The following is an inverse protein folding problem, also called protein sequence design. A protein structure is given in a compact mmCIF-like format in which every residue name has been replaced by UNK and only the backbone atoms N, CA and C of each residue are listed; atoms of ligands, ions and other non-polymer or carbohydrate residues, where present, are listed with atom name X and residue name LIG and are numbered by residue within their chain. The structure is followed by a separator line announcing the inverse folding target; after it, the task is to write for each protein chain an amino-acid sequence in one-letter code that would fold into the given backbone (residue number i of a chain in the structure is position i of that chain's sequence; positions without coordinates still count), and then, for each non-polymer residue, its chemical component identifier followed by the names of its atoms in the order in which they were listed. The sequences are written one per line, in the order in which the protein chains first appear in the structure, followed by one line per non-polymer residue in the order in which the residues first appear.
data_IF_955241095465
#
_entry.id   IF_955241095465
#
_cell.length_a   1.000
_cell.length_b   1.000
_cell.length_c   1.000
_cell.angle_alpha   90.00
_cell.angle_beta   90.00
_cell.angle_gamma   90.00
#
_symmetry.space_group_name_H-M   'P 1'
#
loop_
_entity.id
_entity.type
_entity.pdbx_description
1 polymer ?
#
# COMPACT_ATOMS: atom_id res chain seq x y z
N UNK A 1 6.66 1.00 -20.88
CA UNK A 1 5.78 1.48 -20.71
C UNK A 1 5.67 0.91 -19.28
N UNK A 2 5.25 1.47 -18.49
CA UNK A 2 4.73 0.85 -16.68
C UNK A 2 3.62 0.42 -17.20
N UNK A 3 3.89 -0.96 -16.10
CA UNK A 3 3.08 -2.02 -16.08
C UNK A 3 2.94 -3.17 -14.88
N UNK A 4 3.96 -2.48 -14.01
CA UNK A 4 3.33 -2.82 -12.98
C UNK A 4 3.16 -1.88 -11.68
N UNK A 5 2.74 -2.02 -10.55
CA UNK A 5 2.37 -1.24 -9.37
C UNK A 5 3.02 -1.98 -7.83
N UNK A 6 3.95 -1.05 -7.24
CA UNK A 6 3.84 -1.73 -5.62
C UNK A 6 3.42 -0.34 -5.30
N UNK A 7 2.41 -1.15 -3.76
CA UNK A 7 1.51 -0.33 -2.88
C UNK A 7 2.07 -0.78 -1.34
N UNK A 8 1.36 -0.17 -1.14
CA UNK A 8 1.36 0.01 1.05
C UNK A 8 0.82 1.01 1.70
N UNK A 9 -0.03 0.41 2.65
CA UNK A 9 -0.95 1.25 3.69
C UNK A 9 -0.33 1.14 5.01
N UNK A 10 -0.76 2.30 5.19
CA UNK A 10 -0.36 3.03 6.72
C UNK A 10 -1.41 2.89 7.49
N UNK A 11 -1.30 2.12 9.03
CA UNK A 11 -2.63 1.38 9.57
C UNK A 11 -2.10 1.98 11.19
N UNK A 12 -3.50 1.94 11.85
CA UNK A 12 -3.81 2.11 13.47
C UNK A 12 -4.32 0.74 13.86
N UNK A 13 -4.33 -0.75 13.17
CA UNK A 13 -4.47 -1.95 13.53
C UNK A 13 -3.52 -2.41 12.63
N UNK A 14 -3.27 -4.04 13.01
CA UNK A 14 -2.89 -5.05 12.70
C UNK A 14 -3.77 -6.31 11.62
N UNK A 15 -4.69 -5.60 12.68
CA UNK A 15 -6.19 -6.72 11.78
C UNK A 15 -6.69 -6.37 10.21
N UNK A 16 -6.04 -7.22 9.29
CA UNK A 16 -6.73 -6.08 7.94
C UNK A 16 -8.01 -6.51 7.27
N UNK A 17 -9.01 -7.15 8.15
CA UNK A 17 -9.89 -7.16 8.19
C UNK A 17 -11.16 -5.64 8.63
N UNK A 18 -10.71 -5.72 9.89
CA UNK A 18 -11.21 -4.57 10.42
C UNK A 18 -10.40 -3.18 10.79
N UNK A 19 -9.23 -3.29 10.37
CA UNK A 19 -8.60 -2.00 10.72
C UNK A 19 -8.82 -1.15 10.45
N UNK A 20 -8.34 0.43 10.87
CA UNK A 20 -8.36 1.25 10.15
C UNK A 20 -7.06 1.69 9.35
N UNK A 21 -7.08 1.87 8.12
CA UNK A 21 -6.32 2.87 7.78
C UNK A 21 -5.86 3.98 7.22
N UNK A 22 -4.83 4.79 7.80
CA UNK A 22 -4.16 6.10 7.78
C UNK A 22 -4.16 6.31 6.36
N UNK A 23 -3.61 6.05 5.53
CA UNK A 23 -3.04 6.41 3.98
C UNK A 23 -2.68 5.25 3.11
N UNK A 24 -2.65 5.43 1.94
CA UNK A 24 -2.38 4.44 1.07
C UNK A 24 -1.29 5.17 -0.13
N UNK A 25 -0.27 4.59 0.04
CA UNK A 25 0.54 4.92 -1.27
C UNK A 25 0.95 4.25 -2.27
N UNK A 26 1.21 4.36 -3.51
CA UNK A 26 1.48 3.33 -4.53
C UNK A 26 2.36 4.05 -6.07
N UNK A 27 3.36 3.28 -6.42
CA UNK A 27 4.40 3.68 -7.41
C UNK A 27 3.91 2.83 -8.57
N UNK A 28 4.14 3.22 -9.71
CA UNK A 28 4.30 2.49 -11.20
C UNK A 28 5.47 2.61 -11.60
N UNK A 29 5.54 1.55 -12.22
CA UNK A 29 7.07 1.28 -12.77
C UNK A 29 7.26 0.25 -13.96
N UNK A 30 8.11 0.01 -14.58
CA UNK A 30 8.07 -0.91 -16.03
C UNK A 30 9.66 -1.80 -15.31
N UNK A 31 9.42 -3.04 -14.87
CA UNK A 31 10.10 -3.86 -14.85
C UNK A 31 11.26 -4.38 -15.39
N UNK A 32 11.65 -4.28 -16.80
CA UNK A 32 12.30 -3.90 -17.40
C UNK A 32 13.12 -3.09 -17.68
N UNK A 33 13.17 -1.98 -17.04
CA UNK A 33 14.12 -1.14 -16.72
C UNK A 33 15.17 -1.56 -15.43
N UNK A 34 14.52 -2.22 -14.86
CA UNK A 34 15.70 -2.99 -13.57
C UNK A 34 17.08 -3.36 -14.13
N UNK A 35 17.17 -4.18 -15.08
CA UNK A 35 17.96 -4.54 -15.81
C UNK A 35 19.03 -3.66 -16.92
N UNK A 36 18.04 -2.89 -17.86
CA UNK A 36 19.08 -2.13 -18.60
C UNK A 36 19.01 -0.91 -17.99
N UNK A 37 18.39 -0.08 -17.49
CA UNK A 37 17.96 1.27 -17.13
C UNK A 37 17.78 1.59 -16.05
N UNK A 38 17.74 1.25 -14.57
CA UNK A 38 17.25 1.49 -13.51
C UNK A 38 16.80 2.48 -13.08
N UNK A 39 15.92 3.05 -12.45
CA UNK A 39 15.18 3.97 -12.16
C UNK A 39 16.15 4.93 -10.83
N UNK A 40 15.82 6.16 -11.11
CA UNK A 40 16.61 7.08 -10.05
C UNK A 40 15.82 7.33 -8.93
N UNK A 41 16.21 7.47 -7.73
CA UNK A 41 15.14 8.09 -6.72
C UNK A 41 13.96 8.77 -7.00
N UNK A 42 14.41 10.21 -7.55
CA UNK A 42 13.56 11.32 -8.35
C UNK A 42 12.33 10.34 -9.16
N UNK A 43 13.05 10.17 -10.25
CA UNK A 43 12.29 9.13 -11.18
C UNK A 43 10.71 8.32 -10.42
N UNK A 44 11.21 7.93 -9.65
CA UNK A 44 10.26 6.84 -8.40
C UNK A 44 9.53 7.73 -7.93
N UNK A 45 9.76 8.88 -7.16
CA UNK A 45 9.24 9.89 -6.58
C UNK A 45 8.22 11.02 -7.39
N UNK A 46 8.78 10.53 -8.21
CA UNK A 46 7.89 11.51 -9.48
C UNK A 46 6.35 10.50 -10.04
N UNK A 47 6.55 9.13 -9.73
CA UNK A 47 5.60 8.15 -10.11
C UNK A 47 4.77 7.43 -8.85
N UNK A 48 5.64 8.07 -7.94
CA UNK A 48 4.96 7.68 -6.50
C UNK A 48 3.74 8.55 -6.11
N UNK A 49 2.60 8.12 -5.80
CA UNK A 49 1.22 8.53 -5.23
C UNK A 49 0.37 8.33 -3.99
N UNK A 50 0.07 9.49 -3.34
CA UNK A 50 -0.59 9.19 -1.78
C UNK A 50 -1.78 9.49 -1.64
N UNK A 51 -2.64 9.01 -0.93
CA UNK A 51 -3.68 9.84 -0.69
C UNK A 51 -4.10 9.17 1.21
N UNK A 52 -4.51 10.05 1.55
CA UNK A 52 -5.07 10.28 2.95
C UNK A 52 -6.51 9.83 3.51
N UNK A 53 -6.94 9.46 4.61
CA UNK A 53 -7.87 8.77 4.81
C UNK A 53 -9.03 9.28 5.87
N UNK A 54 -9.95 9.76 6.26
CA UNK A 54 -10.48 10.12 7.33
C UNK A 54 -10.97 8.93 8.14
N UNK A 55 -9.96 8.88 9.12
CA UNK A 55 -10.05 7.54 10.62
C UNK A 55 -11.13 7.92 11.42
N UNK A 56 -12.04 9.35 11.85
CA UNK A 56 -13.14 8.93 12.45
C UNK A 56 -14.69 8.47 11.73
N UNK A 57 -14.82 8.50 10.12
CA UNK A 57 -15.40 8.44 9.24
C UNK A 57 -15.84 6.31 9.47
N UNK A 58 -13.88 5.95 9.19
CA UNK A 58 -13.79 4.44 9.02
C UNK A 58 -14.80 4.01 10.16
N UNK A 59 -14.73 4.48 11.61
CA UNK A 59 -14.92 4.03 12.73
C UNK A 59 -16.68 4.01 12.82
N UNK A 60 -16.76 5.15 12.52
CA UNK A 60 -18.26 5.64 12.83
C UNK A 60 -18.93 5.09 11.90
N UNK A 61 -18.85 4.76 10.17
CA UNK A 61 -19.50 4.42 9.66
C UNK A 61 -19.43 2.99 9.54
N UNK A 62 -18.03 2.46 8.95
CA UNK A 62 -17.63 1.18 8.37
C UNK A 62 -17.21 0.09 9.66
N UNK A 63 -17.35 0.51 10.95
CA UNK A 63 -17.14 0.25 12.22
C UNK A 63 -15.77 -0.59 12.12
N UNK A 64 -15.10 0.06 11.56
CA UNK A 64 -13.42 0.17 11.80
C UNK A 64 -13.20 -0.49 13.11
N UNK A 65 -11.66 -0.38 13.32
CA UNK A 65 -11.16 -0.60 14.70
C UNK A 65 -9.58 -0.32 14.94
N UNK A 66 -9.06 0.41 16.04
CA UNK A 66 -7.76 1.23 16.46
C UNK A 66 -7.04 0.12 17.37
N UNK A 67 -6.32 -0.49 17.13
CA UNK A 67 -5.70 -0.97 18.22
C UNK A 67 -4.70 -0.03 19.18
N UNK A 68 -5.09 -0.24 20.24
CA UNK A 68 -3.73 1.11 21.30
C UNK A 68 -2.66 0.43 21.40
N UNK A 69 -1.98 -0.90 20.94
CA UNK A 69 -0.73 -1.34 20.54
C UNK A 69 0.19 -0.65 19.52
N UNK A 70 -0.97 -0.40 18.16
CA UNK A 70 -0.34 -0.13 17.34
C UNK A 70 -0.34 1.73 17.33
N UNK A 71 -1.17 2.15 17.97
CA UNK A 71 -0.90 3.69 18.51
C UNK A 71 0.36 3.40 18.81
N UNK A 72 0.67 3.22 20.08
CA UNK A 72 2.11 3.08 21.06
C UNK A 72 2.69 2.82 20.31
N UNK A 73 2.76 1.64 19.60
CA UNK A 73 4.36 1.77 18.85
C UNK A 73 4.32 2.97 17.57
N UNK A 74 3.23 3.54 16.65
CA UNK A 74 3.22 4.47 16.34
C UNK A 74 4.28 6.40 17.47
N UNK A 75 3.54 6.13 17.88
CA UNK A 75 4.14 7.20 19.30
C UNK A 75 5.63 6.93 19.29
N UNK A 76 6.59 5.70 19.22
CA UNK A 76 7.75 5.69 18.94
C UNK A 76 8.80 5.75 18.25
N UNK A 77 7.96 5.77 17.30
CA UNK A 77 8.45 6.49 15.47
C UNK A 77 8.97 7.69 15.60
N UNK A 78 10.25 7.97 14.40
CA UNK A 78 10.22 9.17 14.57
C UNK A 78 9.69 10.28 14.15
N UNK A 79 9.62 11.78 14.78
CA UNK A 79 8.36 12.97 14.70
C UNK A 79 8.19 13.09 12.95
N UNK A 80 8.71 12.77 11.84
CA UNK A 80 8.57 12.91 10.64
C UNK A 80 7.82 12.15 10.48
N UNK A 81 7.76 10.21 10.91
CA UNK A 81 6.60 9.69 10.43
C UNK A 81 5.45 9.49 11.24
N UNK A 82 5.62 9.97 12.24
CA UNK A 82 4.37 10.85 13.20
C UNK A 82 3.76 11.69 12.39
N UNK A 83 4.17 12.68 11.83
CA UNK A 83 3.72 13.52 11.12
C UNK A 83 2.69 13.46 9.99
N UNK A 84 2.83 12.07 9.62
CA UNK A 84 1.75 11.12 8.58
C UNK A 84 0.48 10.88 9.54
N UNK A 85 0.78 10.52 10.33
CA UNK A 85 -0.60 10.20 11.16
C UNK A 85 -1.91 11.44 11.21
N UNK A 86 -1.25 12.78 11.42
CA UNK A 86 -2.04 13.76 11.61
C UNK A 86 -3.09 13.86 10.72
N UNK A 87 -4.51 14.00 11.09
CA UNK A 87 -5.19 14.73 10.69
C UNK A 87 -5.10 16.07 9.78
N UNK A 88 -5.53 15.48 8.28
CA UNK A 88 -5.27 17.04 7.12
C UNK A 88 -6.79 17.17 6.81
N UNK A 89 -6.78 18.57 6.56
CA UNK A 89 -8.30 19.17 5.55
C UNK A 89 -8.11 18.53 4.33
N UNK A 90 -6.94 17.70 3.54
CA UNK A 90 -7.04 16.94 2.46
C UNK A 90 -7.40 15.13 3.05
N UNK A 91 -7.55 15.01 3.89
CA UNK A 91 -7.60 14.10 4.11
C UNK A 91 -9.27 13.51 3.51
N UNK A 92 -9.49 12.25 3.15
CA UNK A 92 -10.95 12.05 2.19
C UNK A 92 -11.46 10.32 2.43
N UNK A 93 -12.92 10.12 2.22
CA UNK A 93 -13.44 9.13 2.33
C UNK A 93 -12.66 7.91 1.90
N UNK A 94 -12.54 6.43 2.69
CA UNK A 94 -12.34 5.06 1.97
C UNK A 94 -12.83 4.79 1.02
N UNK A 95 -13.58 5.77 0.19
CA UNK A 95 -14.61 5.75 -0.18
C UNK A 95 -14.01 6.00 -2.20
N UNK A 96 -12.86 6.72 -2.28
CA UNK A 96 -11.92 7.44 -3.25
C UNK A 96 -10.98 6.65 -3.27
N UNK A 97 -10.48 5.12 -2.93
CA UNK A 97 -9.39 4.35 -2.59
C UNK A 97 -9.64 3.70 -4.49
N UNK A 98 -10.65 3.35 -4.58
CA UNK A 98 -10.65 2.82 -6.05
C UNK A 98 -10.11 3.44 -6.97
N UNK A 99 -11.22 4.56 -7.41
CA UNK A 99 -10.61 5.89 -7.72
C UNK A 99 -9.33 6.62 -8.32
N UNK A 100 -8.62 6.41 -6.84
CA UNK A 100 -7.62 7.33 -6.84
C UNK A 100 -6.73 5.96 -6.95
N UNK A 101 -6.74 4.76 -7.51
CA UNK A 101 -6.10 3.39 -7.45
C UNK A 101 -6.22 3.23 -9.14
N UNK A 102 -6.87 3.31 -9.70
CA UNK A 102 -7.51 3.17 -11.33
C UNK A 102 -7.06 4.74 -11.70
N UNK A 103 -7.16 5.75 -11.57
CA UNK A 103 -6.21 6.84 -12.19
C UNK A 103 -5.10 7.02 -12.25
N UNK A 104 -4.58 6.21 -11.16
CA UNK A 104 -2.74 6.22 -10.86
C UNK A 104 -2.02 4.96 -11.63
N UNK A 105 -3.19 3.54 -11.57
CA UNK A 105 -2.46 2.28 -12.33
C UNK A 105 -1.93 2.72 -13.34
N UNK A 106 -1.02 1.91 -14.55
CA UNK A 106 -0.79 2.01 -15.75
C UNK A 106 -2.04 1.31 -16.57
N UNK A 107 -2.35 1.69 -17.67
CA UNK A 107 -3.89 1.28 -18.49
C UNK A 107 -3.30 -0.34 -18.58
N UNK A 108 -2.31 -1.06 -18.73
CA UNK A 108 -1.37 -2.41 -19.22
C UNK A 108 -0.90 -2.84 -17.73
N UNK A 109 -1.83 -2.89 -16.76
CA UNK A 109 -1.52 -3.55 -15.21
C UNK A 109 -0.99 -5.65 -15.42
N UNK A 110 -0.01 -5.85 -15.20
CA UNK A 110 0.49 -6.88 -14.82
C UNK A 110 1.13 -7.55 -14.25
N UNK A 111 1.15 -6.77 -12.79
CA UNK A 111 1.81 -7.34 -11.35
C UNK A 111 1.43 -6.23 -10.31
N UNK A 112 0.96 -6.52 -9.16
CA UNK A 112 1.07 -5.30 -7.92
C UNK A 112 1.68 -6.20 -7.32
N UNK A 113 2.77 -5.41 -6.78
CA UNK A 113 3.86 -5.60 -5.47
C UNK A 113 3.41 -5.02 -3.67
N UNK A 114 3.08 -6.00 -3.14
CA UNK A 114 3.05 -5.80 -2.01
C UNK A 114 4.49 -5.93 -0.49
N UNK A 115 4.31 -5.83 -0.02
CA UNK A 115 5.62 -6.20 1.40
C UNK A 115 4.67 -7.78 2.64
N UNK A 116 4.11 -8.65 1.54
CA UNK A 116 3.61 -9.39 2.54
C UNK A 116 1.87 -9.36 2.08
N UNK A 117 1.89 -10.18 1.56
CA UNK A 117 0.29 -10.92 0.48
C UNK A 117 -1.09 -11.02 1.78
N UNK A 118 -0.61 -11.36 2.76
CA UNK A 118 -1.71 -11.68 3.82
C UNK A 118 -1.84 -10.43 4.66
N UNK A 119 -1.32 -9.18 3.84
CA UNK A 119 -1.46 -8.24 4.74
C UNK A 119 -2.33 -6.81 4.28
N UNK A 120 -1.58 -5.90 3.23
CA UNK A 120 -1.81 -4.60 2.36
C UNK A 120 -2.95 -5.60 1.14
N UNK A 121 -3.03 -6.49 0.45
CA UNK A 121 -4.25 -6.99 -0.19
C UNK A 121 -5.02 -7.11 0.78
N UNK A 122 -5.15 -7.59 1.57
CA UNK A 122 -6.27 -8.16 2.34
C UNK A 122 -6.95 -6.69 2.97
N UNK A 123 -6.35 -5.90 3.27
CA UNK A 123 -6.88 -4.47 3.65
C UNK A 123 -7.41 -4.15 2.52
N UNK A 124 -6.83 -4.10 1.07
CA UNK A 124 -7.61 -3.06 0.38
C UNK A 124 -8.61 -4.12 -0.56
N UNK A 125 -8.48 -5.39 -0.27
CA UNK A 125 -10.18 -6.41 -0.45
C UNK A 125 -11.35 -5.83 0.46
N UNK A 126 -10.53 -5.59 1.79
CA UNK A 126 -12.19 -5.34 2.40
C UNK A 126 -12.51 -3.89 3.06
N UNK A 127 -11.56 -3.35 2.22
CA UNK A 127 -12.10 -1.80 2.09
C UNK A 127 -12.91 -1.69 0.77
N UNK A 128 -12.81 -2.25 -0.17
CA UNK A 128 -13.14 -2.30 -1.26
C UNK A 128 -15.27 -2.84 -0.87
N UNK A 129 -14.69 -4.27 -0.34
CA UNK A 129 -16.10 -4.44 0.49
C UNK A 129 -16.52 -3.77 1.17
N UNK A 130 -16.33 -2.72 2.17
CA UNK A 130 -16.88 -2.02 3.13
C UNK A 130 -17.93 -0.75 2.19
N UNK A 131 -17.18 -0.52 1.40
CA UNK A 131 -17.50 0.34 0.06
C UNK A 131 -18.73 -0.04 -1.09
N UNK A 132 -18.57 -1.26 -1.05
CA UNK A 132 -19.31 -1.79 -2.05
C UNK A 132 -18.71 -2.06 -3.51
N UNK A 133 -17.33 -1.95 -3.64
CA UNK A 133 -16.59 -1.96 -4.65
C UNK A 133 -15.93 -3.36 -4.48
N UNK A 134 -15.34 -3.40 -6.18
CA UNK A 134 -14.57 -4.90 -5.75
C UNK A 134 -13.00 -4.50 -6.55
N UNK A 135 -12.25 -5.30 -5.64
CA UNK A 135 -10.66 -4.80 -6.24
C UNK A 135 -10.44 -4.62 -7.27
N UNK A 136 -9.83 -3.55 -8.03
CA UNK A 136 -9.69 -3.52 -9.31
C UNK A 136 -8.29 -4.54 -10.26
N UNK A 137 -8.30 -5.25 -9.65
CA UNK A 137 -7.03 -6.26 -10.30
C UNK A 137 -7.51 -7.60 -9.51
N UNK A 138 -6.65 -8.65 -10.43
CA UNK A 138 -7.09 -9.50 -9.91
C UNK A 138 -5.99 -10.04 -9.30
N UNK A 139 -6.00 -10.92 -8.45
CA UNK A 139 -5.72 -11.69 -7.08
C UNK A 139 -4.30 -12.42 -7.83
N UNK A 140 -4.45 -13.31 -8.82
CA UNK A 140 -3.04 -13.92 -9.57
C UNK A 140 -2.11 -13.29 -9.68
N UNK A 141 -2.10 -11.93 -10.34
CA UNK A 141 -0.66 -10.88 -10.61
C UNK A 141 -0.27 -10.24 -9.54
N UNK A 142 -0.77 -10.39 -8.24
CA UNK A 142 -0.27 -9.72 -6.63
C UNK A 142 0.88 -10.83 -6.29
N UNK A 143 2.11 -10.21 -6.08
CA UNK A 143 3.50 -10.71 -5.97
C UNK A 143 3.71 -10.28 -4.43
N UNK A 144 4.47 -10.63 -3.82
CA UNK A 144 5.21 -10.75 -2.54
C UNK A 144 6.81 -10.88 -2.80
N UNK A 145 7.02 -9.24 -2.34
CA UNK A 145 8.26 -8.95 -2.32
C UNK A 145 9.45 -9.02 -1.08
N UNK A 146 8.90 -10.12 -0.10
CA UNK A 146 9.71 -10.61 0.44
C UNK A 146 9.95 -12.27 0.09
N UNK A 147 9.19 -13.08 -0.55
CA UNK A 147 9.51 -13.98 -1.21
C UNK A 147 10.53 -13.52 -2.21
N UNK A 148 10.37 -12.52 -2.99
CA UNK A 148 11.24 -12.48 -4.12
C UNK A 148 12.44 -11.84 -3.83
N UNK A 149 12.89 -10.78 -2.96
CA UNK A 149 13.79 -11.32 -2.36
C UNK A 149 14.55 -11.82 -1.37
N UNK A 150 14.10 -12.58 -1.04
CA UNK A 150 14.72 -14.36 -0.62
C UNK A 150 15.23 -14.96 -1.65
N UNK A 151 13.81 -14.86 -2.68
CA UNK A 151 14.54 -16.16 -4.41
C UNK A 151 15.71 -15.56 -4.78
N UNK A 152 15.96 -14.21 -4.92
CA UNK A 152 17.29 -13.83 -5.69
C UNK A 152 17.96 -13.75 -4.70
N UNK A 153 18.13 -13.95 -2.96
CA UNK A 153 19.59 -14.22 -2.48
C UNK A 153 19.74 -15.24 -2.43
N UNK A 154 18.92 -15.94 -2.26
CA UNK A 154 19.61 -17.59 -2.57
C UNK A 154 19.94 -18.01 -3.44
N UNK A 155 19.62 -17.22 -5.25
CA UNK A 155 20.14 -17.53 -6.45
C UNK A 155 21.53 -17.10 -6.35
N UNK A 156 21.74 -15.82 -5.53
CA UNK A 156 22.80 -15.48 -5.92
C UNK A 156 24.16 -15.65 -4.53
N UNK A 157 23.76 -16.71 -4.18
CA UNK A 157 24.49 -17.15 -2.70
C UNK A 157 24.56 -16.26 -1.83
N UNK A 158 23.75 -15.37 -1.71
CA UNK A 158 23.75 -14.56 -0.40
C UNK A 158 22.98 -15.15 0.40
N UNK A 159 23.51 -15.79 1.82
CA UNK A 159 22.89 -16.40 2.98
C UNK A 159 22.39 -14.64 3.69
N UNK A 160 20.85 -13.93 3.32
CA UNK A 160 20.81 -13.31 4.54
C UNK A 160 20.93 -13.80 6.16
N UNK A 161 21.77 -13.10 7.00
CA UNK A 161 21.83 -13.34 8.73
C UNK A 161 20.97 -12.09 9.09
#
# INVERSE_FOLDING_TARGET
MDNSVVYDFETLSQDPVKGVVISFAMLSFDESRFIDKPYTYEELLNNCHMIKFLVDEQVKEYGRSVQQSTIDWWKNQPKEAQYQLKPSEDDVSITELYDFFVENRPDDLKKVYTRGNTFDPVFFDFLMADTDQVTPYPWWIVRDTRSLIDGMAWGSGLNNK
#
